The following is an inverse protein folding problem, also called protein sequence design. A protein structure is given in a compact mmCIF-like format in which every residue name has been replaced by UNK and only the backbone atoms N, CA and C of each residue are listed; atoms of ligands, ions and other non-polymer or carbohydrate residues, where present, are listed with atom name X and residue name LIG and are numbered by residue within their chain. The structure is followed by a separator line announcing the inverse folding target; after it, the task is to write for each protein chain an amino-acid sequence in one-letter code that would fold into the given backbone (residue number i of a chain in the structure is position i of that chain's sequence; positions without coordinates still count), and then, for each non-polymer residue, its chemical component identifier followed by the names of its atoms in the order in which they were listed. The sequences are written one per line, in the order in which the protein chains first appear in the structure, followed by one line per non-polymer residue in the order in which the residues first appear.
data_IF_541528207476
#
_entry.id   IF_541528207476
#
_cell.length_a   1.000
_cell.length_b   1.000
_cell.length_c   1.000
_cell.angle_alpha   90.00
_cell.angle_beta   90.00
_cell.angle_gamma   90.00
#
_symmetry.space_group_name_H-M   'P 1'
#
loop_
_entity.id
_entity.type
_entity.pdbx_description
1 polymer ?
#
# COMPACT_ATOMS: atom_id res chain seq x y z
N UNK A 1 -14.03 31.84 14.39
CA UNK A 1 -12.43 31.44 14.19
C UNK A 1 -12.65 30.34 13.54
N UNK A 2 -12.81 29.50 12.21
CA UNK A 2 -13.48 28.21 11.80
C UNK A 2 -11.28 28.09 12.35
N UNK A 3 -11.46 26.75 12.72
CA UNK A 3 -9.98 25.86 13.51
C UNK A 3 -9.62 25.90 11.76
N UNK A 4 -7.88 26.29 11.85
CA UNK A 4 -7.31 25.58 10.69
C UNK A 4 -7.31 24.13 10.43
N UNK A 5 -7.18 23.49 9.40
CA UNK A 5 -6.97 22.45 8.77
C UNK A 5 -5.77 21.76 9.54
N UNK A 6 -5.59 20.71 10.00
CA UNK A 6 -4.21 20.23 10.69
C UNK A 6 -3.68 19.73 9.24
N UNK A 7 -2.20 20.29 9.15
CA UNK A 7 -1.38 19.98 7.59
C UNK A 7 -0.67 18.86 8.51
N UNK A 8 -0.43 17.93 7.61
CA UNK A 8 -0.08 16.21 7.37
C UNK A 8 0.80 16.38 6.19
N UNK A 9 2.06 15.47 6.60
CA UNK A 9 2.51 14.52 5.72
C UNK A 9 2.60 13.21 5.87
N UNK A 10 2.90 12.85 4.83
CA UNK A 10 2.52 11.43 4.76
C UNK A 10 4.13 10.99 4.27
N UNK A 11 4.77 9.62 5.23
CA UNK A 11 6.29 9.53 4.79
C UNK A 11 5.85 8.11 4.23
N UNK A 12 6.00 7.64 2.79
CA UNK A 12 6.07 6.39 2.54
C UNK A 12 7.03 5.91 1.59
N UNK A 13 6.69 4.78 0.55
CA UNK A 13 7.41 4.13 -0.29
C UNK A 13 5.94 3.71 -1.74
N UNK A 14 5.24 4.83 -2.05
CA UNK A 14 4.43 4.68 -3.01
C UNK A 14 3.40 3.64 -2.78
N UNK A 15 3.14 2.83 -1.65
CA UNK A 15 2.40 1.81 -1.32
C UNK A 15 1.45 2.18 -0.44
N UNK A 16 1.38 2.13 0.88
CA UNK A 16 0.79 2.31 2.28
C UNK A 16 0.29 3.61 2.35
N UNK A 17 1.21 4.60 2.17
CA UNK A 17 1.32 6.15 2.11
C UNK A 17 -0.16 6.57 1.01
N UNK A 18 -0.05 6.02 0.07
CA UNK A 18 -1.36 6.42 -0.75
C UNK A 18 -2.80 5.51 -0.61
N UNK A 19 -2.18 4.36 0.30
CA UNK A 19 -3.14 3.78 0.68
C UNK A 19 -3.89 4.55 2.10
N UNK A 20 -3.32 4.77 2.91
CA UNK A 20 -3.46 5.55 3.87
C UNK A 20 -4.10 7.12 3.25
N UNK A 21 -3.35 7.75 2.75
CA UNK A 21 -4.19 8.50 2.45
C UNK A 21 -5.45 8.87 1.57
N UNK A 22 -5.67 7.68 1.02
CA UNK A 22 -7.25 7.24 -0.06
C UNK A 22 -8.29 6.92 1.21
N UNK A 23 -7.74 5.96 1.77
CA UNK A 23 -8.90 5.55 2.77
C UNK A 23 -9.03 6.73 4.38
N UNK A 24 -7.61 7.40 4.62
CA UNK A 24 -8.15 8.37 5.22
C UNK A 24 -8.35 9.69 5.80
N UNK A 25 -7.30 10.13 4.90
CA UNK A 25 -7.13 11.61 4.44
C UNK A 25 -8.36 12.21 3.01
N UNK A 26 -8.13 11.82 2.13
CA UNK A 26 -8.87 12.28 1.08
C UNK A 26 -9.94 12.92 1.19
N UNK A 27 -11.14 12.62 1.81
CA UNK A 27 -12.24 13.54 1.99
C UNK A 27 -12.43 14.03 3.05
N UNK A 28 -11.64 14.08 4.24
CA UNK A 28 -11.45 14.40 5.23
C UNK A 28 -11.22 16.47 5.07
N UNK A 29 -12.44 17.16 5.95
CA UNK A 29 -11.60 18.18 5.39
C UNK A 29 -11.00 19.13 6.72
N UNK A 30 -11.16 18.08 7.88
CA UNK A 30 -10.16 18.48 8.95
C UNK A 30 -8.69 18.84 8.73
N UNK A 31 -8.30 17.84 7.38
CA UNK A 31 -7.05 17.51 7.27
C UNK A 31 -6.31 18.20 6.05
N UNK A 32 -5.32 18.54 5.67
CA UNK A 32 -4.44 19.17 4.32
C UNK A 32 -3.19 17.98 4.68
N UNK A 33 -3.62 17.54 3.40
CA UNK A 33 -1.95 16.70 3.20
C UNK A 33 -1.34 17.32 1.89
N UNK A 34 -0.38 17.95 2.93
CA UNK A 34 0.90 19.00 1.93
C UNK A 34 1.63 18.65 1.51
N UNK A 35 1.87 17.76 1.42
CA UNK A 35 3.51 16.54 1.01
C UNK A 35 3.69 14.82 1.23
N UNK A 36 3.70 14.10 0.28
CA UNK A 36 4.09 13.10 0.48
C UNK A 36 5.81 12.36 0.81
N UNK A 37 6.29 11.71 1.07
CA UNK A 37 7.94 12.02 1.11
C UNK A 37 8.30 10.30 0.82
N UNK A 38 8.62 10.25 -0.15
CA UNK A 38 9.43 9.01 -0.54
C UNK A 38 11.16 8.64 -0.42
N UNK A 39 10.94 7.53 -0.25
CA UNK A 39 12.35 6.48 -0.42
C UNK A 39 12.48 5.84 -1.26
N UNK A 40 13.12 4.52 -1.42
CA UNK A 40 13.43 3.27 -2.14
C UNK A 40 12.88 3.04 -3.26
N UNK A 41 12.04 3.59 -3.78
CA UNK A 41 11.52 3.41 -5.20
C UNK A 41 12.66 4.99 -6.56
N UNK A 42 13.04 4.54 -7.02
CA UNK A 42 13.86 5.23 -8.09
C UNK A 42 12.41 6.22 -8.54
N UNK A 43 12.93 7.56 -8.96
CA UNK A 43 12.39 7.83 -9.69
C UNK A 43 11.25 8.53 -9.44
N UNK A 44 10.45 8.13 -8.06
CA UNK A 44 8.94 8.31 -7.73
C UNK A 44 9.51 9.73 -6.68
N UNK A 45 10.04 10.31 -6.16
CA UNK A 45 10.31 11.55 -5.34
C UNK A 45 10.66 12.62 -6.54
N UNK A 46 9.80 13.75 -6.46
CA UNK A 46 10.22 14.70 -7.85
C UNK A 46 8.85 14.48 -8.51
N UNK A 47 7.96 13.53 -8.18
CA UNK A 47 6.66 13.48 -9.16
C UNK A 47 5.50 13.76 -8.40
N UNK A 48 4.22 14.09 -8.74
CA UNK A 48 3.45 14.25 -8.14
C UNK A 48 2.48 13.13 -8.05
N UNK A 49 1.42 12.95 -6.64
CA UNK A 49 0.23 12.18 -6.20
C UNK A 49 -0.85 12.86 -7.90
N UNK A 50 -1.43 12.37 -8.73
CA UNK A 50 -1.80 12.84 -9.25
C UNK A 50 -3.55 13.51 -8.57
N UNK A 51 -4.18 14.60 -9.43
CA UNK A 51 -5.08 15.38 -9.40
C UNK A 51 -6.31 14.07 -9.52
N UNK A 52 -6.21 13.90 -10.03
CA UNK A 52 -7.06 12.69 -10.68
C UNK A 52 -7.16 11.11 -9.74
N UNK A 53 -6.41 10.80 -8.56
CA UNK A 53 -6.34 10.45 -7.67
C UNK A 53 -6.88 10.97 -6.65
N UNK A 54 -5.98 12.41 -6.07
CA UNK A 54 -6.13 13.21 -4.86
C UNK A 54 -7.71 13.39 -4.67
N UNK A 55 -8.23 13.41 -5.30
CA UNK A 55 -9.81 14.22 -5.43
C UNK A 55 -10.24 14.99 -4.82
N UNK A 56 -11.47 15.57 -4.91
CA UNK A 56 -11.76 17.11 -4.71
C UNK A 56 -11.23 18.36 -4.08
N UNK A 57 -11.04 17.78 -2.98
CA UNK A 57 -9.83 19.14 -2.18
C UNK A 57 -8.27 18.78 -2.23
N UNK A 58 -7.67 18.49 -3.07
CA UNK A 58 -6.70 18.41 -4.00
C UNK A 58 -6.52 18.48 -5.62
N UNK A 59 -7.14 20.01 -6.11
CA UNK A 59 -7.46 19.98 -7.49
C UNK A 59 -5.99 20.26 -8.73
N UNK A 60 -5.24 20.44 -7.51
CA UNK A 60 -3.78 20.58 -8.06
C UNK A 60 -2.92 18.78 -8.09
N UNK A 61 -3.40 17.62 -7.23
CA UNK A 61 -2.55 17.11 -6.75
C UNK A 61 -1.77 16.95 -5.45
N UNK A 62 -0.46 16.04 -5.14
CA UNK A 62 -0.03 16.23 -4.15
C UNK A 62 1.43 15.94 -4.02
N UNK A 63 2.76 17.00 -3.92
CA UNK A 63 3.85 16.50 -4.23
C UNK A 63 3.95 15.66 -3.57
N UNK A 64 5.67 14.77 -4.37
CA UNK A 64 6.03 14.03 -3.60
C UNK A 64 7.96 13.89 -3.13
N UNK A 65 8.60 14.10 -2.26
CA UNK A 65 9.84 14.91 -2.00
C UNK A 65 10.44 13.91 -1.56
N UNK A 66 11.70 14.03 -1.74
CA UNK A 66 13.00 12.61 -0.91
C UNK A 66 12.66 12.58 0.42
N UNK A 67 12.70 11.70 1.31
CA UNK A 67 12.95 11.78 2.99
C UNK A 67 13.69 12.53 3.11
N UNK A 68 15.35 12.59 3.10
CA UNK A 68 16.02 13.58 3.59
C UNK A 68 15.13 14.88 3.85
N UNK A 69 14.38 15.56 2.82
CA UNK A 69 13.85 16.86 2.95
C UNK A 69 13.14 16.91 4.02
N UNK A 70 12.52 15.92 5.07
CA UNK A 70 11.75 15.70 5.58
C UNK A 70 11.53 17.10 7.18
N UNK A 71 12.79 17.33 7.47
CA UNK A 71 12.94 18.24 8.59
C UNK A 71 13.08 19.76 8.27
N UNK A 72 13.37 20.02 6.74
CA UNK A 72 12.74 21.38 6.19
C UNK A 72 11.54 21.85 5.71
N UNK A 73 10.89 20.22 5.14
CA UNK A 73 9.39 20.40 4.53
C UNK A 73 8.39 20.82 5.92
N UNK A 74 8.90 19.84 6.79
CA UNK A 74 7.97 20.17 8.20
C UNK A 74 7.83 22.24 8.92
N UNK A 75 8.72 22.65 8.30
CA UNK A 75 9.22 23.89 9.07
C UNK A 75 8.64 24.81 7.74
N UNK A 76 8.80 24.63 6.87
CA UNK A 76 8.37 24.91 5.23
C UNK A 76 6.69 25.49 5.30
N UNK A 77 6.27 23.62 5.47
CA UNK A 77 5.00 24.09 5.19
C UNK A 77 4.18 24.39 6.56
N UNK A 78 4.49 24.24 7.64
CA UNK A 78 4.32 24.32 9.23
C UNK A 78 3.32 23.13 9.39
N UNK A 79 3.90 22.45 9.21
CA UNK A 79 3.17 20.89 9.10
C UNK A 79 2.63 20.14 11.16
N UNK A 80 1.76 20.05 11.25
CA UNK A 80 1.23 19.04 12.54
C UNK A 80 1.24 18.05 12.81
N UNK A 81 1.00 16.96 11.43
CA UNK A 81 1.29 15.33 11.75
C UNK A 81 2.54 15.00 10.66
N UNK A 82 3.24 14.31 11.09
CA UNK A 82 4.00 13.02 10.00
C UNK A 82 3.25 12.20 10.43
N UNK A 83 2.84 11.18 9.21
CA UNK A 83 2.23 9.65 9.58
C UNK A 83 3.22 8.86 8.55
N UNK A 84 3.83 8.15 9.24
CA UNK A 84 4.74 7.27 9.23
C UNK A 84 3.95 5.90 8.23
N UNK A 85 4.38 5.70 7.42
CA UNK A 85 3.93 4.64 6.03
C UNK A 85 4.75 3.77 5.63
N UNK A 86 6.06 2.91 6.10
CA UNK A 86 7.01 2.60 5.81
C UNK A 86 6.62 0.86 6.23
N UNK A 87 6.81 -0.14 5.45
CA UNK A 87 7.19 -1.74 6.23
C UNK A 87 8.53 -1.86 6.14
N UNK A 88 8.67 -3.33 6.71
CA UNK A 88 9.92 -4.10 6.62
C UNK A 88 11.14 -3.19 6.70
N UNK A 89 11.33 -2.62 7.95
CA UNK A 89 12.03 -1.42 8.25
C UNK A 89 12.32 -2.12 9.72
N UNK A 90 13.73 -1.96 10.40
CA UNK A 90 14.07 -1.99 11.85
C UNK A 90 13.30 -1.08 12.80
N UNK A 91 12.87 -1.54 14.15
CA UNK A 91 12.26 -0.59 15.20
C UNK A 91 13.13 0.28 15.50
N UNK A 92 14.24 0.50 15.63
CA UNK A 92 15.39 1.51 15.76
C UNK A 92 15.01 2.48 14.21
N UNK A 93 14.99 2.33 12.78
CA UNK A 93 14.70 3.28 12.02
C UNK A 93 12.94 4.14 12.24
N UNK A 94 12.37 3.34 12.28
CA UNK A 94 11.01 3.97 13.05
C UNK A 94 11.30 5.26 14.38
N UNK A 95 11.91 4.60 15.32
CA UNK A 95 12.01 5.92 16.57
C UNK A 95 12.80 6.42 16.03
N UNK A 96 14.47 6.72 14.98
CA UNK A 96 14.89 7.50 14.24
C UNK A 96 14.40 8.48 13.63
N UNK A 97 13.16 8.11 13.03
CA UNK A 97 12.41 9.43 12.09
C UNK A 97 11.62 9.83 12.94
N UNK A 98 10.83 9.29 14.06
CA UNK A 98 10.00 10.04 14.96
C UNK A 98 11.19 11.10 15.71
N UNK A 99 12.08 10.58 16.18
CA UNK A 99 12.88 11.91 16.87
C UNK A 99 12.78 13.05 16.04
N UNK A 100 13.19 12.54 14.78
CA UNK A 100 13.52 13.74 13.54
C UNK A 100 12.66 14.60 13.50
N UNK A 101 11.09 13.93 13.41
CA UNK A 101 9.90 14.91 13.07
C UNK A 101 9.22 15.45 14.58
N UNK A 102 9.82 15.32 15.52
CA UNK A 102 9.66 15.83 16.90
C UNK A 102 10.41 16.86 17.24
N UNK A 103 12.04 16.59 16.41
CA UNK A 103 12.97 17.84 16.81
C UNK A 103 12.35 19.00 15.88
N UNK A 104 11.86 18.70 14.96
CA UNK A 104 11.33 19.41 13.90
C UNK A 104 10.04 20.20 14.06
N UNK A 105 9.42 19.62 15.02
CA UNK A 105 8.55 20.99 15.46
C UNK A 105 6.75 19.67 15.62
N UNK A 106 6.67 19.08 14.60
CA UNK A 106 5.32 17.76 14.10
C UNK A 106 4.92 16.98 14.76
N UNK A 107 4.14 16.36 15.52
CA UNK A 107 3.86 14.79 15.73
C UNK A 107 4.29 13.97 14.48
N UNK A 108 4.72 12.94 15.57
CA UNK A 108 4.35 11.60 14.76
C UNK A 108 3.46 10.35 14.55
N UNK A 109 2.85 10.11 13.94
CA UNK A 109 1.49 9.26 14.03
C UNK A 109 1.86 7.67 13.22
N UNK A 110 1.31 7.11 13.97
CA UNK A 110 1.05 5.66 12.97
C UNK A 110 0.02 5.06 13.05
N UNK A 111 -0.56 5.31 11.71
CA UNK A 111 -1.92 4.96 11.42
C UNK A 111 -2.41 3.04 11.95
N UNK A 112 -3.21 2.73 12.67
CA UNK A 112 -3.49 1.61 13.02
C UNK A 112 -4.38 0.67 11.87
N UNK A 113 -4.58 -0.40 11.81
CA UNK A 113 -5.53 -1.41 10.93
C UNK A 113 -7.19 -0.65 10.70
N UNK A 114 -7.33 -0.17 12.37
CA UNK A 114 -8.81 -0.03 12.11
C UNK A 114 -8.80 1.35 11.21
N UNK A 115 -8.19 2.20 11.08
CA UNK A 115 -8.16 3.25 10.72
C UNK A 115 -8.08 3.00 8.78
N UNK A 116 -7.71 2.25 8.85
CA UNK A 116 -6.61 2.34 7.14
C UNK A 116 -7.51 0.93 6.23
N UNK A 117 -8.29 0.05 6.75
CA UNK A 117 -8.36 -1.52 6.35
C UNK A 117 -10.14 -1.14 6.10
N UNK A 118 -9.67 -1.71 4.69
CA UNK A 118 -11.08 -1.37 3.34
C UNK A 118 -12.44 -2.59 4.12
N UNK A 119 -13.36 -2.79 4.12
CA UNK A 119 -14.38 -3.59 4.25
C UNK A 119 -14.94 -4.33 3.27
N UNK A 120 -15.10 -5.69 3.23
CA UNK A 120 -15.00 -6.64 2.05
C UNK A 120 -16.44 -6.96 1.81
N UNK A 121 -17.13 -6.82 1.00
CA UNK A 121 -18.22 -7.72 0.93
C UNK A 121 -18.48 -9.45 0.64
N UNK A 122 -17.22 -9.61 0.55
CA UNK A 122 -16.68 -11.29 0.35
C UNK A 122 -15.77 -11.19 1.32
N UNK A 123 -15.75 -12.82 1.29
CA UNK A 123 -14.27 -13.36 2.39
C UNK A 123 -13.46 -12.89 1.98
N UNK A 124 -12.41 -12.17 2.68
CA UNK A 124 -10.63 -11.95 2.48
C UNK A 124 -10.33 -12.82 3.21
N UNK A 125 -8.90 -13.90 2.67
CA UNK A 125 -8.00 -14.29 3.33
C UNK A 125 -6.92 -13.71 3.28
N UNK A 126 -5.89 -13.06 4.25
CA UNK A 126 -4.92 -12.31 3.98
C UNK A 126 -3.72 -13.18 4.18
N UNK A 127 -2.63 -13.25 3.16
CA UNK A 127 -1.72 -13.78 3.45
C UNK A 127 -0.08 -12.46 4.08
N UNK A 128 0.18 -12.76 5.05
CA UNK A 128 1.32 -11.70 5.59
C UNK A 128 2.05 -12.05 5.98
N UNK A 129 3.21 -11.59 6.60
CA UNK A 129 4.81 -11.80 6.56
C UNK A 129 5.31 -10.76 7.62
N UNK A 130 6.28 -11.61 8.86
CA UNK A 130 7.07 -11.00 9.55
C UNK A 130 8.20 -10.27 8.87
N UNK A 131 8.43 -10.13 7.75
CA UNK A 131 9.82 -10.24 6.94
C UNK A 131 8.94 -10.20 5.21
N UNK A 132 9.65 -9.44 4.34
CA UNK A 132 9.78 -10.08 2.97
C UNK A 132 10.79 -11.16 3.01
N UNK A 133 10.29 -11.81 1.86
CA UNK A 133 11.32 -12.97 1.74
C UNK A 133 10.56 -14.36 2.22
N UNK A 134 9.74 -14.51 3.30
CA UNK A 134 9.09 -15.32 3.91
C UNK A 134 8.42 -16.57 2.86
N UNK A 135 8.10 -16.41 1.22
CA UNK A 135 7.21 -16.91 0.96
C UNK A 135 5.81 -16.71 0.58
N UNK A 136 5.32 -15.32 0.92
CA UNK A 136 3.78 -15.26 0.87
C UNK A 136 3.60 -15.37 -0.60
N UNK A 137 3.80 -15.52 -1.71
CA UNK A 137 3.29 -15.34 -2.90
C UNK A 137 2.62 -17.19 -3.49
N UNK A 138 4.03 -17.76 -2.87
CA UNK A 138 3.64 -19.04 -2.44
C UNK A 138 2.78 -20.10 -2.04
N UNK A 139 2.96 -19.51 -0.74
CA UNK A 139 1.20 -19.88 -0.08
C UNK A 139 0.25 -19.19 -0.19
N UNK A 140 0.10 -17.76 -1.09
CA UNK A 140 -1.02 -17.49 -1.50
C UNK A 140 -1.42 -18.23 -3.18
N UNK A 141 -0.46 -18.92 -3.77
CA UNK A 141 -1.18 -19.44 -5.18
C UNK A 141 -1.41 -20.91 -4.24
N UNK A 142 -0.88 -21.23 -3.07
CA UNK A 142 -1.18 -22.86 -2.98
C UNK A 142 -3.07 -22.63 -2.87
N UNK A 143 -2.76 -21.37 -1.51
CA UNK A 143 -4.58 -21.17 -1.24
C UNK A 143 -5.54 -20.99 -2.30
N UNK A 144 -4.40 -20.37 -3.22
CA UNK A 144 -5.70 -20.24 -4.69
C UNK A 144 -5.90 -21.91 -5.09
N UNK A 145 -4.96 -22.38 -5.29
CA UNK A 145 -5.20 -23.51 -5.88
C UNK A 145 -6.55 -24.66 -5.37
N UNK A 146 -6.48 -24.42 -3.68
CA UNK A 146 -6.91 -25.10 -3.12
C UNK A 146 -8.50 -24.68 -3.07
N UNK A 147 -8.70 -23.72 -3.39
CA UNK A 147 -9.63 -22.99 -3.18
C UNK A 147 -10.40 -23.19 -4.87
N UNK A 148 -9.79 -23.01 -5.89
CA UNK A 148 -9.97 -23.47 -7.01
C UNK A 148 -10.53 -24.73 -7.16
N UNK A 149 -10.23 -26.34 -6.66
CA UNK A 149 -10.34 -27.15 -6.44
C UNK A 149 -11.89 -27.47 -5.65
N UNK A 150 -11.87 -26.18 -4.61
CA UNK A 150 -13.50 -26.55 -4.62
C UNK A 150 -14.89 -25.72 -5.24
N UNK A 151 -14.31 -25.70 -6.66
CA UNK A 151 -14.72 -24.58 -7.70
C UNK A 151 -15.50 -23.49 -7.64
N UNK A 152 -14.67 -22.77 -6.17
CA UNK A 152 -14.56 -21.25 -6.27
C UNK A 152 -14.08 -20.28 -7.12
N UNK A 153 -14.82 -19.19 -7.38
CA UNK A 153 -14.16 -18.22 -7.60
C UNK A 153 -13.05 -17.54 -7.46
N UNK A 154 -11.82 -17.25 -7.26
CA UNK A 154 -10.69 -16.76 -6.36
C UNK A 154 -10.45 -15.40 -7.30
N UNK A 155 -10.23 -14.70 -6.28
CA UNK A 155 -9.46 -13.35 -7.12
C UNK A 155 -8.41 -13.04 -6.43
N UNK A 156 -6.80 -12.94 -6.30
CA UNK A 156 -6.14 -12.85 -5.74
C UNK A 156 -5.67 -10.39 -5.61
N UNK A 157 -5.18 -10.24 -4.87
CA UNK A 157 -5.36 -9.14 -4.92
C UNK A 157 -3.76 -9.10 -4.41
N UNK A 158 -2.78 -8.22 -5.02
CA UNK A 158 -1.70 -7.52 -4.79
C UNK A 158 -0.83 -6.47 -3.90
N UNK A 159 -0.34 -6.08 -3.32
CA UNK A 159 0.14 -5.26 -2.57
C UNK A 159 0.89 -4.22 -3.68
N UNK A 160 1.20 -2.69 -3.33
CA UNK A 160 0.53 -2.37 -5.01
C UNK A 160 2.49 -2.18 -4.91
N UNK A 161 3.10 -1.72 -6.48
CA UNK A 161 4.36 -1.76 -6.57
C UNK A 161 4.09 -0.38 -7.75
N UNK A 162 4.11 0.44 -7.30
CA UNK A 162 3.63 1.39 -8.76
C UNK A 162 5.14 1.78 -9.31
N UNK A 163 5.60 0.89 -10.25
CA UNK A 163 6.72 0.77 -10.88
C UNK A 163 6.73 2.21 -12.09
N UNK A 164 5.37 2.27 -13.15
CA UNK A 164 4.88 3.11 -14.03
C UNK A 164 5.34 4.37 -13.29
N UNK A 165 5.87 5.32 -14.17
CA UNK A 165 6.30 6.67 -14.05
C UNK A 165 4.56 7.38 -14.32
N UNK A 166 3.63 6.71 -15.34
CA UNK A 166 2.08 7.51 -14.88
C UNK A 166 1.39 7.01 -13.64
N UNK A 167 0.94 7.26 -12.44
CA UNK A 167 0.39 6.45 -11.73
C UNK A 167 -1.26 6.56 -12.19
N UNK A 168 -1.60 7.10 -13.14
CA UNK A 168 -3.15 7.19 -13.54
C UNK A 168 -3.35 6.06 -14.36
N UNK A 169 -2.45 5.34 -14.50
CA UNK A 169 -2.59 3.96 -15.81
C UNK A 169 -2.54 3.04 -14.62
N UNK A 170 -2.61 3.21 -13.44
CA UNK A 170 -2.26 1.92 -12.31
C UNK A 170 -3.07 2.03 -11.27
N UNK A 171 -4.28 2.93 -11.33
CA UNK A 171 -5.58 2.86 -10.09
C UNK A 171 -6.22 2.05 -9.36
N UNK A 172 -6.31 1.34 -11.05
CA UNK A 172 -7.04 -0.27 -10.51
C UNK A 172 -6.89 -1.12 -11.45
N UNK A 173 -5.97 -2.24 -11.79
CA UNK A 173 -5.75 -2.90 -12.69
C UNK A 173 -6.07 -4.17 -12.58
N UNK A 174 -6.52 -4.93 -13.46
CA UNK A 174 -6.89 -6.33 -13.98
C UNK A 174 -5.99 -7.28 -14.60
N UNK A 175 -5.67 -8.36 -14.28
CA UNK A 175 -4.67 -9.45 -15.13
C UNK A 175 -5.85 -10.54 -15.00
N UNK A 176 -5.84 -10.78 -16.23
CA UNK A 176 -6.37 -12.46 -16.86
C UNK A 176 -5.58 -12.77 -17.92
N UNK A 177 -5.19 -12.76 -18.69
CA UNK A 177 -3.96 -13.21 -19.89
C UNK A 177 -2.73 -12.22 -19.55
N UNK A 178 -1.75 -12.42 -20.44
CA UNK A 178 -0.81 -11.94 -20.66
C UNK A 178 -0.46 -10.44 -21.59
N UNK A 179 -1.76 -10.57 -22.19
CA UNK A 179 -1.88 -9.12 -23.57
C UNK A 179 -2.70 -8.26 -22.08
N UNK A 180 -3.02 -8.64 -20.72
CA UNK A 180 -2.92 -7.59 -19.77
C UNK A 180 -1.87 -7.04 -19.40
N UNK A 181 -0.90 -7.76 -19.08
CA UNK A 181 1.02 -7.58 -18.80
C UNK A 181 1.37 -6.54 -19.76
N UNK A 182 1.53 -6.44 -21.14
CA UNK A 182 1.51 -5.59 -22.12
C UNK A 182 0.43 -4.65 -22.26
N UNK A 183 -0.36 -4.56 -21.87
CA UNK A 183 -1.11 -3.60 -21.82
C UNK A 183 -1.10 -2.36 -20.94
N UNK A 184 -0.65 -2.70 -19.43
CA UNK A 184 -0.11 -2.03 -18.80
C UNK A 184 0.73 -2.04 -18.22
N UNK A 185 1.29 -2.17 -19.27
CA UNK A 185 3.56 -2.05 -18.99
C UNK A 185 4.25 -2.46 -17.83
N UNK A 186 3.69 -3.74 -17.61
CA UNK A 186 4.41 -4.13 -16.51
C UNK A 186 5.94 -4.55 -16.67
N UNK A 187 6.18 -4.45 -15.93
CA UNK A 187 8.50 -4.25 -14.96
C UNK A 187 8.06 -5.79 -15.39
N UNK A 188 9.47 -6.62 -15.15
CA UNK A 188 9.87 -8.27 -15.12
C UNK A 188 9.86 -8.38 -13.77
N UNK A 189 9.77 -7.40 -12.49
CA UNK A 189 9.48 -7.52 -11.05
C UNK A 189 8.15 -7.83 -11.09
N UNK A 190 6.96 -6.85 -11.87
CA UNK A 190 5.43 -7.25 -11.69
C UNK A 190 4.72 -8.55 -12.10
N UNK A 191 5.68 -8.89 -13.25
CA UNK A 191 5.62 -10.09 -14.24
C UNK A 191 5.86 -11.15 -13.51
N UNK A 192 7.06 -11.15 -12.85
CA UNK A 192 7.11 -12.98 -11.86
C UNK A 192 6.57 -12.84 -10.56
N UNK A 193 5.43 -11.89 -10.20
CA UNK A 193 4.82 -12.03 -9.41
C UNK A 193 3.35 -11.83 -9.90
N UNK A 194 2.82 -11.47 -11.31
CA UNK A 194 1.91 -12.01 -11.88
C UNK A 194 0.94 -13.16 -12.72
N UNK A 195 2.05 -13.10 -13.39
CA UNK A 195 2.23 -14.47 -14.38
C UNK A 195 1.70 -15.72 -13.90
N UNK A 196 2.65 -16.15 -12.80
CA UNK A 196 2.41 -17.24 -11.96
C UNK A 196 0.51 -17.73 -11.70
N UNK A 197 -0.02 -16.35 -11.54
CA UNK A 197 -1.64 -16.76 -11.15
C UNK A 197 -2.12 -16.60 -12.70
N UNK A 198 -1.94 -16.00 -13.79
CA UNK A 198 -2.61 -15.86 -15.09
C UNK A 198 -2.46 -17.68 -15.28
N UNK A 199 -1.15 -18.22 -15.08
CA UNK A 199 -0.77 -19.87 -15.59
C UNK A 199 -1.77 -20.87 -15.06
N UNK A 200 -2.35 -20.16 -13.70
CA UNK A 200 -3.16 -21.50 -13.01
C UNK A 200 -4.24 -20.90 -13.48
N UNK A 201 -4.67 -19.64 -14.49
CA UNK A 201 -6.24 -19.52 -14.93
C UNK A 201 -6.92 -18.82 -14.03
N UNK A 202 -6.38 -17.92 -12.98
CA UNK A 202 -6.68 -16.75 -12.21
C UNK A 202 -6.69 -15.24 -12.43
N UNK A 203 -7.26 -14.76 -11.58
CA UNK A 203 -6.95 -13.55 -12.28
C UNK A 203 -6.72 -12.47 -10.81
N UNK A 204 -5.89 -11.65 -10.95
CA UNK A 204 -5.02 -11.10 -10.25
C UNK A 204 -5.10 -9.56 -10.57
N UNK A 205 -5.44 -8.58 -9.28
CA UNK A 205 -5.29 -7.32 -9.32
C UNK A 205 -4.54 -6.74 -8.75
N UNK A 206 -3.95 -5.72 -9.01
CA UNK A 206 -3.04 -4.33 -8.52
C UNK A 206 -3.49 -2.83 -9.25
N UNK A 207 -2.73 -2.03 -8.49
CA UNK A 207 -2.37 -0.54 -8.46
C UNK A 207 -2.63 -0.40 -7.14
N UNK A 208 -3.06 1.34 -7.11
CA UNK A 208 -2.70 2.45 -5.82
C UNK A 208 -4.51 2.66 -5.58
N UNK A 209 -5.38 2.05 -5.79
CA UNK A 209 -6.79 3.14 -5.12
C UNK A 209 -7.19 1.13 -4.96
N UNK A 210 -6.34 0.63 -3.74
CA UNK A 210 -7.46 0.00 -3.01
C UNK A 210 -8.83 -0.39 -3.22
N UNK A 211 -9.36 0.76 -3.11
CA UNK A 211 -11.15 0.83 -2.82
C UNK A 211 -11.46 0.30 -4.01
N UNK A 212 -11.17 1.34 -5.01
CA UNK A 212 -11.43 0.79 -6.44
C UNK A 212 -11.46 -0.83 -6.93
N UNK A 213 -10.22 -1.29 -6.52
CA UNK A 213 -10.09 -2.92 -6.97
C UNK A 213 -10.33 -3.41 -5.74
N UNK A 214 -11.25 -3.55 -4.63
CA UNK A 214 -11.34 -4.64 -3.96
C UNK A 214 -12.96 -4.28 -4.80
N UNK A 215 -13.76 -3.29 -4.88
CA UNK A 215 -15.13 -3.00 -5.41
C UNK A 215 -14.99 -3.81 -7.02
N UNK A 216 -14.03 -3.73 -7.66
CA UNK A 216 -14.03 -4.66 -8.76
C UNK A 216 -13.78 -6.34 -8.73
N UNK A 217 -12.96 -6.62 -7.60
CA UNK A 217 -12.75 -7.72 -7.15
C UNK A 217 -14.07 -8.83 -7.00
N UNK A 218 -14.84 -7.61 -5.58
CA UNK A 218 -16.42 -8.08 -5.61
C UNK A 218 -16.82 -8.56 -6.51
N UNK A 219 -17.06 -8.06 -7.79
CA UNK A 219 -18.15 -8.61 -8.82
C UNK A 219 -17.81 -9.87 -9.20
N UNK A 220 -16.08 -10.40 -8.98
CA UNK A 220 -15.86 -11.46 -10.03
C UNK A 220 -15.79 -13.19 -8.63
N UNK A 221 -15.29 -12.43 -7.70
CA UNK A 221 -14.80 -13.29 -6.60
C UNK A 221 -16.17 -13.67 -5.69
N UNK A 222 -15.88 -14.78 -5.48
CA UNK A 222 -16.42 -15.69 -4.29
C UNK A 222 -15.77 -15.79 -3.01
N UNK A 223 -14.25 -15.57 -3.51
CA UNK A 223 -13.47 -15.49 -1.97
C UNK A 223 -12.13 -14.82 -2.52
N UNK A 224 -11.90 -13.23 -1.73
CA UNK A 224 -10.56 -12.71 -2.18
C UNK A 224 -9.21 -13.06 -1.30
N UNK A 225 -8.02 -13.34 -1.74
CA UNK A 225 -7.02 -13.35 -1.48
C UNK A 225 -5.99 -12.52 -1.47
N UNK A 226 -6.14 -11.35 -0.38
CA UNK A 226 -5.33 -10.48 -0.11
C UNK A 226 -3.17 -10.74 -0.10
N UNK A 227 -2.80 -10.74 -1.18
CA UNK A 227 -1.26 -11.52 -1.04
C UNK A 227 -0.59 -9.90 -0.88
N UNK A 228 -0.07 -9.77 0.52
CA UNK A 228 0.38 -9.22 0.99
C UNK A 228 2.08 -8.73 0.81
N UNK A 229 2.27 -7.17 0.89
CA UNK A 229 3.57 -7.21 0.18
C UNK A 229 4.49 -6.84 1.63
N UNK A 230 5.67 -7.04 0.99
CA UNK A 230 6.90 -6.77 2.79
C UNK A 230 6.45 -7.49 3.95
N UNK A 231 6.52 -6.98 4.75
CA UNK A 231 5.60 -7.53 5.85
C UNK A 231 4.53 -6.89 6.78
N UNK A 232 3.82 -5.93 5.75
CA UNK A 232 3.04 -5.24 5.90
C UNK A 232 1.66 -5.54 6.05
N UNK A 233 1.10 -5.17 7.48
CA UNK A 233 -0.57 -5.65 7.16
C UNK A 233 -1.73 -5.50 6.45
N UNK A 234 -2.44 -6.05 6.63
CA UNK A 234 -3.26 -6.12 4.89
C UNK A 234 -4.18 -4.53 5.03
N UNK A 235 -4.38 -4.33 3.79
CA UNK A 235 -5.08 -3.35 3.63
C UNK A 235 -6.62 -3.53 3.19
N UNK A 236 -6.71 -4.74 3.63
CA UNK A 236 -8.86 -5.64 3.48
C UNK A 236 -9.01 -5.69 5.00
N UNK A 237 -10.13 -5.70 5.47
CA UNK A 237 -10.40 -6.66 6.92
C UNK A 237 -10.49 -7.67 6.37
N UNK A 238 -9.94 -8.76 7.32
CA UNK A 238 -10.03 -10.20 6.90
C UNK A 238 -10.60 -11.08 7.52
N UNK A 239 -11.13 -12.30 6.90
CA UNK A 239 -11.95 -12.97 8.13
C UNK A 239 -11.08 -14.23 8.01
N UNK A 240 -10.15 -14.26 7.79
CA UNK A 240 -8.44 -15.24 8.24
C UNK A 240 -7.48 -14.38 7.98
N UNK A 241 -6.35 -14.71 8.41
CA UNK A 241 -5.08 -13.80 8.60
C UNK A 241 -4.14 -15.19 8.65
N UNK A 242 -2.89 -15.33 7.79
CA UNK A 242 -2.37 -16.08 7.65
C UNK A 242 -0.70 -15.79 7.74
N UNK A 243 0.27 -15.31 8.98
CA UNK A 243 1.23 -14.57 9.00
C UNK A 243 2.38 -15.83 8.77
N UNK A 244 3.41 -14.95 8.18
CA UNK A 244 4.57 -16.24 7.29
C UNK A 244 5.48 -15.58 8.70
N UNK A 245 6.35 -16.83 9.28
CA UNK A 245 7.57 -16.34 9.29
C UNK A 245 8.57 -17.33 9.26
N UNK A 246 10.16 -16.89 8.49
CA UNK A 246 11.16 -17.35 8.67
C UNK A 246 12.13 -18.16 9.40
N UNK A 247 12.04 -19.45 9.90
CA UNK A 247 12.77 -20.06 11.07
C UNK A 247 14.23 -19.83 10.61
N UNK A 248 14.77 -19.29 9.23
CA UNK A 248 16.22 -18.76 9.29
C UNK A 248 16.85 -17.49 9.49
N UNK A 249 15.63 -16.79 10.34
CA UNK A 249 15.68 -15.22 10.01
C UNK A 249 15.23 -15.14 11.61
N UNK A 250 15.44 -16.04 12.72
CA UNK A 250 15.36 -15.84 13.56
C UNK A 250 15.45 -14.51 14.55
N UNK A 251 14.47 -13.55 15.53
CA UNK A 251 14.77 -12.56 16.14
C UNK A 251 13.84 -11.20 15.36
N UNK A 252 13.60 -11.55 13.85
CA UNK A 252 12.93 -10.51 13.07
C UNK A 252 11.47 -10.74 12.92
N UNK A 253 10.98 -11.32 13.48
CA UNK A 253 9.65 -11.73 14.33
C UNK A 253 9.40 -10.12 15.00
N UNK A 254 10.87 -9.73 16.00
CA UNK A 254 11.13 -8.97 17.21
C UNK A 254 10.96 -7.36 16.85
N UNK A 255 11.85 -7.32 15.72
CA UNK A 255 13.13 -6.51 15.25
C UNK A 255 12.78 -5.93 14.70
N UNK A 256 11.80 -6.08 13.85
CA UNK A 256 11.26 -5.78 12.31
C UNK A 256 10.04 -4.83 12.61
N UNK A 257 9.55 -3.58 12.46
CA UNK A 257 8.10 -3.16 11.79
C UNK A 257 7.44 -3.63 10.52
#
# INVERSE_FOLDING_TARGET
MGSRRRRVIIMGAAGRDFHNFNVYFRDKEDYEVVAFTATQIPDIAGRKYPPELAGSLYPDGIPIYPEEDLPRLVKEYDVDDVVFAYSDVPYNYVMERSAIVNSAGANFLLLGPNSTMLVSKKPVIAVCAVRTGCGKSQVSRNIFRILRERNLKVVSIRHPMPYDPDLTKQVAQRFASYEDLDKYNCTIEEREEYEPYIDMGGIIYAGVDYEKILREAEKEADVIIWDGGNNDFSFYKYDMLITLADPHRPGHETSYY
#
